data_IF_232351514840
#
_entry.id   IF_232351514840
#
_cell.length_a   1.000
_cell.length_b   1.000
_cell.length_c   1.000
_cell.angle_alpha   90.00
_cell.angle_beta   90.00
_cell.angle_gamma   90.00
#
_symmetry.space_group_name_H-M   'P 1'
#
loop_
_entity.id
_entity.type
_entity.pdbx_description
1 polymer ?
#
# COMPACT_ATOMS: atom_id res chain seq x y z
N UNK A 1 6.23 0.71 -33.19
CA UNK A 1 6.63 1.82 -32.31
C UNK A 1 6.45 1.62 -30.90
N UNK A 2 8.11 1.50 -30.39
CA UNK A 2 8.24 0.37 -29.21
C UNK A 2 7.58 1.76 -28.28
N UNK A 3 6.62 0.96 -27.40
CA UNK A 3 6.27 1.89 -26.20
C UNK A 3 7.43 2.00 -25.10
N UNK A 4 7.32 3.38 -24.83
CA UNK A 4 8.93 3.94 -23.90
C UNK A 4 8.68 3.60 -22.21
N UNK A 5 7.49 2.72 -22.31
CA UNK A 5 7.61 2.10 -20.81
C UNK A 5 7.95 0.95 -20.80
N UNK A 6 8.38 -0.22 -21.67
CA UNK A 6 8.51 -1.37 -21.79
C UNK A 6 10.10 -1.58 -21.32
N UNK A 7 10.24 -1.05 -20.06
CA UNK A 7 11.78 -1.83 -19.50
C UNK A 7 11.78 -2.51 -17.90
N UNK A 8 10.59 -3.53 -18.09
CA UNK A 8 10.31 -4.55 -16.64
C UNK A 8 10.59 -3.92 -15.36
N UNK A 9 10.66 -2.66 -15.35
CA UNK A 9 10.67 -2.19 -13.91
C UNK A 9 9.54 -2.45 -13.07
N UNK A 10 9.77 -2.85 -11.79
CA UNK A 10 8.49 -2.79 -10.47
C UNK A 10 7.89 -1.57 -11.03
N UNK A 11 6.96 -1.22 -10.74
CA UNK A 11 5.99 0.13 -10.54
C UNK A 11 4.99 -0.31 -9.28
N UNK A 12 5.35 0.78 -8.28
CA UNK A 12 3.93 1.04 -7.35
C UNK A 12 3.83 2.42 -7.15
N UNK A 13 2.46 2.64 -6.86
CA UNK A 13 2.47 4.51 -6.71
C UNK A 13 2.40 4.64 -5.01
N UNK A 14 2.69 5.87 -4.80
CA UNK A 14 2.62 6.79 -4.05
C UNK A 14 1.13 7.39 -3.98
N UNK A 15 0.55 7.25 -3.51
CA UNK A 15 -0.92 7.71 -2.61
C UNK A 15 0.06 9.05 -1.88
N UNK A 16 -0.79 10.00 -1.96
CA UNK A 16 -0.06 11.21 -1.67
C UNK A 16 -1.41 12.04 -0.15
N UNK A 17 -0.88 11.55 1.31
CA UNK A 17 -1.53 12.32 2.35
C UNK A 17 -1.48 13.15 2.45
N UNK A 18 -1.59 14.56 2.07
CA UNK A 18 -1.32 16.07 2.83
C UNK A 18 -1.91 16.19 4.20
N UNK A 19 -2.72 14.58 4.42
CA UNK A 19 -3.38 15.11 6.26
C UNK A 19 -3.16 13.81 6.84
N UNK A 20 -2.46 13.00 6.69
CA UNK A 20 -1.64 11.70 7.26
C UNK A 20 -0.27 11.66 7.53
N UNK A 21 0.36 11.41 6.38
CA UNK A 21 1.78 11.09 6.63
C UNK A 21 2.93 12.23 5.78
N UNK A 22 2.08 13.41 5.71
CA UNK A 22 2.81 14.72 5.14
C UNK A 22 2.26 15.95 5.82
N UNK A 23 2.33 17.10 5.18
CA UNK A 23 1.55 18.00 4.91
C UNK A 23 1.63 18.44 3.41
N UNK A 24 0.42 19.72 3.76
CA UNK A 24 0.95 20.40 1.61
C UNK A 24 2.07 20.67 1.18
N UNK A 25 2.63 21.33 2.06
CA UNK A 25 4.37 21.71 1.94
C UNK A 25 5.35 21.10 2.14
N UNK A 26 5.22 19.92 2.51
CA UNK A 26 6.40 18.64 2.62
C UNK A 26 5.37 17.31 2.60
N UNK A 27 4.65 17.04 1.53
CA UNK A 27 3.71 15.79 1.43
C UNK A 27 4.09 14.70 1.96
N UNK A 28 3.79 13.40 2.48
CA UNK A 28 3.83 12.08 2.59
C UNK A 28 4.15 11.14 0.88
N UNK A 29 4.01 10.17 1.29
CA UNK A 29 3.98 8.69 0.23
C UNK A 29 3.40 7.72 1.00
N UNK A 30 2.59 7.24 0.65
CA UNK A 30 1.37 6.10 0.93
C UNK A 30 1.44 5.40 0.25
N UNK A 31 0.82 4.36 -0.29
CA UNK A 31 0.39 2.83 -1.11
C UNK A 31 -0.92 3.27 -2.51
N UNK A 32 -1.07 3.13 -3.14
CA UNK A 32 -2.11 2.76 -4.00
C UNK A 32 -2.06 1.61 -4.88
N UNK A 33 -2.93 1.06 -5.20
CA UNK A 33 -3.02 0.01 -6.67
C UNK A 33 -3.02 0.50 -8.20
N UNK A 34 -2.06 0.11 -8.84
CA UNK A 34 -2.02 -0.25 -10.56
C UNK A 34 -2.49 -1.15 -11.16
N UNK A 35 -3.25 -1.14 -11.60
CA UNK A 35 -3.44 -2.08 -12.79
C UNK A 35 -2.35 -2.12 -13.44
N UNK A 36 -1.95 -3.81 -13.57
CA UNK A 36 -1.14 -4.32 -14.49
C UNK A 36 -0.67 -5.80 -14.98
N UNK A 37 -0.72 -6.32 -15.80
CA UNK A 37 -0.53 -7.22 -16.58
C UNK A 37 0.04 -7.90 -16.13
N UNK A 38 0.24 -8.63 -15.13
CA UNK A 38 0.47 -9.67 -14.41
C UNK A 38 0.18 -10.58 -13.45
N UNK A 39 1.29 -11.63 -12.99
CA UNK A 39 0.43 -12.94 -12.37
C UNK A 39 0.57 -12.43 -10.90
N UNK A 40 1.82 -11.48 -10.67
CA UNK A 40 1.84 -11.40 -9.00
C UNK A 40 0.49 -10.52 -8.01
N UNK A 41 0.38 -11.98 -7.28
CA UNK A 41 -0.73 -11.16 -6.25
C UNK A 41 -0.32 -9.94 -5.71
N UNK A 42 -1.15 -9.03 -5.22
CA UNK A 42 -1.18 -8.17 -4.05
C UNK A 42 -1.99 -8.61 -2.30
N UNK A 43 -0.91 -8.77 -1.47
CA UNK A 43 -1.29 -9.40 -0.53
C UNK A 43 -1.42 -8.15 -0.10
N UNK A 44 -2.27 -8.56 0.99
CA UNK A 44 -3.16 -7.70 2.21
C UNK A 44 -4.57 -8.90 3.12
N UNK A 45 -5.65 -7.83 3.74
CA UNK A 45 -6.25 -8.21 4.30
C UNK A 45 -7.71 -8.10 4.12
N UNK A 46 -8.80 -9.13 4.07
CA UNK A 46 -10.17 -8.65 3.72
C UNK A 46 -11.03 -8.33 5.22
N UNK A 47 -11.39 -7.43 5.31
CA UNK A 47 -12.28 -7.47 6.66
C UNK A 47 -14.00 -7.47 6.13
N UNK A 48 -14.26 -8.50 6.66
CA UNK A 48 -15.89 -8.42 6.71
C UNK A 48 -16.95 -7.41 7.61
N UNK A 49 -17.66 -6.52 7.29
CA UNK A 49 -18.04 -5.70 7.80
C UNK A 49 -19.20 -6.49 8.35
N UNK A 50 -20.07 -6.31 9.55
CA UNK A 50 -21.56 -6.67 10.07
C UNK A 50 -22.30 -6.03 9.31
N UNK A 51 -23.46 -6.44 8.83
CA UNK A 51 -24.30 -6.18 7.86
C UNK A 51 -25.53 -4.35 8.55
N UNK A 52 -25.36 -4.68 10.24
CA UNK A 52 -25.63 -3.75 10.55
C UNK A 52 -24.80 -2.44 10.30
N UNK A 53 -23.33 -2.45 10.41
CA UNK A 53 -22.24 -1.57 10.70
C UNK A 53 -21.90 -0.92 9.58
N UNK A 54 -22.56 -1.34 8.21
CA UNK A 54 -22.11 -1.41 6.85
C UNK A 54 -21.87 0.16 6.15
N UNK A 55 -22.92 1.00 7.09
CA UNK A 55 -23.61 2.13 6.71
C UNK A 55 -22.27 3.50 7.30
N UNK A 56 -21.79 3.02 8.38
CA UNK A 56 -21.49 3.71 9.38
C UNK A 56 -19.97 3.88 9.03
N UNK A 57 -19.32 1.95 8.69
CA UNK A 57 -17.83 2.15 8.71
C UNK A 57 -17.73 2.31 7.29
N UNK A 58 -18.46 2.63 6.10
CA UNK A 58 -18.49 2.92 4.84
C UNK A 58 -18.65 4.58 4.91
N UNK A 59 -19.65 5.27 5.41
CA UNK A 59 -19.19 6.85 5.72
C UNK A 59 -18.45 7.22 6.38
N UNK A 60 -17.24 6.46 7.27
CA UNK A 60 -16.56 6.56 8.15
C UNK A 60 -15.09 6.65 7.17
N UNK A 61 -14.76 5.30 6.07
CA UNK A 61 -13.89 5.16 5.37
C UNK A 61 -14.36 6.31 4.22
N UNK A 62 -15.52 6.67 3.41
CA UNK A 62 -15.34 7.77 2.70
C UNK A 62 -15.01 8.96 3.12
N UNK A 63 -15.06 9.12 4.21
CA UNK A 63 -14.39 10.56 4.46
C UNK A 63 -12.95 10.46 4.77
N UNK A 64 -12.07 9.25 4.92
CA UNK A 64 -10.90 9.00 5.43
C UNK A 64 -10.20 8.96 3.94
N UNK A 65 -10.88 8.51 2.88
CA UNK A 65 -10.50 8.51 1.43
C UNK A 65 -10.69 9.44 0.43
N UNK A 66 -11.15 10.67 1.14
CA UNK A 66 -11.91 11.65 0.51
C UNK A 66 -10.89 12.40 -0.82
N UNK A 67 -9.76 12.08 -0.56
CA UNK A 67 -8.52 12.65 -1.44
C UNK A 67 -8.38 11.96 -2.62
N UNK A 68 -9.25 11.51 -3.37
CA UNK A 68 -9.42 11.21 -4.63
C UNK A 68 -9.24 9.75 -5.10
N UNK A 69 -9.44 8.85 -3.74
CA UNK A 69 -9.73 7.56 -4.00
C UNK A 69 -11.03 7.24 -4.09
N UNK A 70 -11.15 6.57 -5.59
CA UNK A 70 -12.67 5.82 -5.88
C UNK A 70 -12.65 4.64 -5.34
N UNK A 71 -14.14 3.71 -5.02
CA UNK A 71 -14.36 2.76 -4.94
C UNK A 71 -14.31 1.71 -6.40
N UNK A 72 -13.31 0.81 -6.26
CA UNK A 72 -13.54 -0.18 -7.32
C UNK A 72 -14.07 -1.45 -6.32
N UNK A 73 -15.10 -2.25 -7.29
CA UNK A 73 -15.26 -3.74 -7.04
C UNK A 73 -14.23 -4.41 -7.31
N UNK A 74 -13.89 -5.62 -7.06
CA UNK A 74 -12.69 -6.86 -7.42
C UNK A 74 -13.02 -7.76 -6.65
N UNK A 75 -12.70 -9.52 -6.98
CA UNK A 75 -12.64 -10.62 -6.61
C UNK A 75 -11.07 -10.76 -5.97
N UNK A 76 -11.49 -10.62 -4.20
CA UNK A 76 -10.32 -11.39 -3.43
C UNK A 76 -10.13 -12.78 -3.48
N UNK A 77 -9.02 -13.21 -3.21
CA UNK A 77 -8.70 -14.34 -3.20
C UNK A 77 -8.10 -14.41 -1.62
N UNK A 78 -8.31 -15.70 -1.37
CA UNK A 78 -8.05 -15.96 0.48
C UNK A 78 -7.60 -17.62 0.14
N UNK A 79 -6.40 -17.99 1.10
CA UNK A 79 -5.89 -18.90 1.26
C UNK A 79 -6.25 -20.05 2.81
N UNK A 80 -7.69 -19.25 3.25
CA UNK A 80 -8.46 -19.71 4.50
C UNK A 80 -8.88 -21.28 3.85
N UNK A 81 -8.51 -22.28 5.13
CA UNK A 81 -8.72 -23.81 4.91
C UNK A 81 -10.46 -23.33 5.57
N UNK A 82 -11.10 -22.53 5.41
CA UNK A 82 -12.83 -22.42 6.20
C UNK A 82 -13.32 -22.73 4.96
N UNK A 83 -14.48 -23.34 4.96
CA UNK A 83 -15.47 -24.12 3.67
C UNK A 83 -16.65 -22.64 3.60
N UNK A 84 -16.75 -22.14 4.72
CA UNK A 84 -18.02 -21.09 4.62
C UNK A 84 -17.61 -19.73 4.17
N UNK A 85 -16.61 -19.47 3.54
CA UNK A 85 -15.72 -18.42 3.24
C UNK A 85 -15.89 -18.45 1.76
N UNK A 86 -16.72 -17.82 0.69
CA UNK A 86 -16.25 -17.85 -0.84
C UNK A 86 -15.20 -17.84 -1.38
N UNK A 87 -14.63 -18.36 -2.09
CA UNK A 87 -13.20 -17.69 -2.50
C UNK A 87 -13.46 -17.85 -4.25
N UNK A 88 -13.51 -16.77 -5.12
CA UNK A 88 -12.75 -15.54 -4.49
C UNK A 88 -13.74 -14.74 -3.63
N UNK A 89 -13.96 -13.66 -2.64
CA UNK A 89 -14.74 -13.32 -2.25
C UNK A 89 -14.90 -11.60 -3.35
N UNK A 90 -16.27 -11.41 -3.27
CA UNK A 90 -16.15 -10.21 -3.67
C UNK A 90 -16.31 -8.95 -2.60
N UNK A 91 -15.33 -8.13 -2.69
CA UNK A 91 -14.77 -7.04 -2.05
C UNK A 91 -14.95 -5.49 -2.93
N UNK A 92 -14.92 -4.28 -1.83
CA UNK A 92 -14.23 -3.52 -2.45
C UNK A 92 -12.59 -3.19 -2.11
N UNK A 93 -12.49 -1.86 -2.93
CA UNK A 93 -11.00 -1.61 -2.96
C UNK A 93 -11.10 -0.09 -3.15
N UNK A 94 -10.54 0.50 -1.89
CA UNK A 94 -10.64 2.19 -2.40
C UNK A 94 -8.90 2.13 -3.31
N UNK A 95 -9.17 2.59 -3.80
CA UNK A 95 -7.83 3.11 -5.18
C UNK A 95 -7.64 4.36 -5.87
N UNK A 96 -6.52 5.04 -5.55
CA UNK A 96 -6.75 6.29 -5.85
C UNK A 96 -6.03 6.02 -7.41
N UNK A 97 -6.77 6.53 -7.99
CA UNK A 97 -6.34 6.20 -9.90
C UNK A 97 -5.28 7.11 -10.29
N UNK A 98 -4.39 7.17 -11.09
CA UNK A 98 -3.82 7.59 -11.97
C UNK A 98 -3.95 9.57 -12.20
N UNK A 99 -5.51 9.16 -12.69
CA UNK A 99 -6.26 10.78 -12.40
C UNK A 99 -6.55 11.49 -11.44
N UNK A 100 -6.29 11.02 -10.33
CA UNK A 100 -6.05 11.43 -9.14
C UNK A 100 -5.08 12.70 -8.61
N UNK A 101 -5.19 13.84 -8.24
CA UNK A 101 -4.05 15.10 -8.30
C UNK A 101 -3.04 14.66 -7.42
N UNK A 102 -3.81 13.96 -6.44
CA UNK A 102 -2.55 13.27 -5.63
C UNK A 102 -1.69 12.28 -5.71
N UNK A 103 -1.72 12.14 -7.29
CA UNK A 103 -0.72 10.85 -7.80
C UNK A 103 0.45 11.21 -8.09
N UNK A 104 1.73 11.06 -7.54
CA UNK A 104 2.95 11.12 -8.17
C UNK A 104 3.41 10.12 -8.67
N UNK A 105 3.84 10.35 -9.44
CA UNK A 105 4.36 8.56 -10.52
C UNK A 105 5.66 8.50 -9.98
N UNK A 106 6.36 7.69 -11.06
CA UNK A 106 7.34 6.72 -10.36
C UNK A 106 8.74 7.71 -9.79
N UNK A 107 9.01 7.28 -8.99
CA UNK A 107 10.05 7.79 -8.47
C UNK A 107 11.69 8.18 -9.28
N UNK A 108 12.09 8.91 -8.50
CA UNK A 108 13.58 9.10 -9.63
C UNK A 108 14.21 7.93 -9.50
N UNK A 109 14.12 7.13 -7.68
CA UNK A 109 14.99 5.82 -7.46
C UNK A 109 14.38 5.59 -6.45
N UNK A 110 14.35 4.12 -5.86
CA UNK A 110 14.22 3.90 -4.37
C UNK A 110 14.56 4.59 -3.04
N UNK A 111 16.12 4.79 -3.54
CA UNK A 111 16.49 5.63 -2.69
C UNK A 111 16.04 6.97 -2.74
N UNK A 112 15.85 7.99 -3.27
CA UNK A 112 15.52 9.19 -3.76
C UNK A 112 14.05 9.02 -2.80
N UNK A 113 13.09 8.41 -2.85
CA UNK A 113 11.87 7.93 -2.44
C UNK A 113 12.04 7.30 -0.93
N UNK A 114 12.95 7.38 -0.81
CA UNK A 114 13.28 6.48 1.00
C UNK A 114 13.84 7.90 1.47
N UNK A 115 14.38 8.48 1.08
CA UNK A 115 14.91 9.93 1.73
C UNK A 115 13.42 10.61 1.83
N UNK A 116 12.82 10.84 0.74
CA UNK A 116 11.63 11.71 0.80
C UNK A 116 10.60 11.07 2.11
N UNK A 117 10.31 9.62 2.50
CA UNK A 117 9.58 9.22 3.32
C UNK A 117 10.47 9.22 4.34
N UNK A 118 11.74 9.43 4.45
CA UNK A 118 12.36 9.72 6.41
C UNK A 118 12.41 11.03 6.34
N UNK A 119 11.83 11.88 5.77
CA UNK A 119 11.40 13.46 5.61
C UNK A 119 10.25 13.79 6.33
N UNK A 120 9.82 12.44 5.96
CA UNK A 120 8.14 13.23 5.68
C UNK A 120 7.81 12.93 7.26
N UNK A 121 6.39 13.94 7.55
CA UNK A 121 5.92 14.05 8.65
C UNK A 121 4.40 14.30 8.46
N UNK A 122 3.37 13.78 8.66
CA UNK A 122 1.83 14.95 9.21
C UNK A 122 1.15 14.38 10.72
N UNK A 123 -0.31 14.51 10.35
CA UNK A 123 -0.69 14.70 11.53
C UNK A 123 -1.03 13.57 12.24
N UNK A 124 -0.83 12.34 11.52
CA UNK A 124 -1.08 10.71 11.47
C UNK A 124 0.44 10.31 11.79
N UNK A 125 1.64 10.96 12.30
CA UNK A 125 2.92 11.10 12.24
C UNK A 125 3.86 10.66 11.35
N UNK A 126 4.85 10.04 11.41
CA UNK A 126 6.25 10.40 10.64
C UNK A 126 5.84 9.26 9.27
N UNK A 127 5.97 9.56 7.89
CA UNK A 127 5.85 8.94 7.02
C UNK A 127 6.59 7.07 7.03
N UNK A 128 8.16 7.37 8.07
CA UNK A 128 8.57 5.84 7.86
C UNK A 128 7.73 4.91 8.97
N UNK A 129 7.08 5.42 9.76
CA UNK A 129 6.21 4.55 10.88
C UNK A 129 5.33 3.97 9.37
N UNK A 130 4.59 4.40 8.60
CA UNK A 130 3.93 3.87 7.55
C UNK A 130 4.44 2.86 6.71
N UNK A 131 5.60 3.45 6.23
CA UNK A 131 6.72 1.94 5.49
C UNK A 131 6.78 1.34 5.95
N UNK A 132 7.06 1.34 7.45
CA UNK A 132 8.10 -0.44 8.18
C UNK A 132 7.03 -0.65 8.88
N UNK A 133 5.53 -0.29 9.48
CA UNK A 133 4.37 -1.37 10.06
C UNK A 133 3.50 -1.99 8.77
N UNK A 134 4.14 -1.09 7.25
CA UNK A 134 3.37 -2.25 5.93
C UNK A 134 4.16 -3.51 5.84
N UNK A 135 5.86 -2.51 5.88
CA UNK A 135 6.73 -4.36 6.07
C UNK A 135 6.27 -5.24 6.95
N UNK A 136 6.46 -4.75 7.95
CA UNK A 136 6.07 -5.92 9.02
C UNK A 136 4.70 -6.58 9.24
N UNK A 137 3.67 -5.60 8.33
CA UNK A 137 2.26 -6.46 7.95
C UNK A 137 2.28 -7.75 7.13
N UNK A 138 3.01 -7.35 5.94
CA UNK A 138 3.01 -8.40 5.11
C UNK A 138 3.74 -9.36 5.37
N UNK A 139 5.23 -9.33 5.94
CA UNK A 139 6.20 -10.44 6.43
C UNK A 139 5.25 -10.86 7.48
N UNK A 140 4.60 -10.79 8.09
CA UNK A 140 3.84 -11.71 8.71
C UNK A 140 2.83 -12.44 8.57
N UNK A 141 2.24 -11.92 7.45
CA UNK A 141 0.65 -12.12 6.84
C UNK A 141 0.57 -13.69 6.32
N UNK A 142 1.69 -13.84 5.43
CA UNK A 142 1.69 -15.10 5.32
C UNK A 142 3.37 -15.79 4.79
N UNK A 143 3.93 -16.71 4.43
CA UNK A 143 5.08 -17.17 4.03
C UNK A 143 5.65 -16.77 3.06
N UNK A 144 4.50 -16.89 1.63
CA UNK A 144 4.53 -16.44 0.55
C UNK A 144 4.51 -14.81 0.16
N UNK A 145 3.82 -14.29 1.24
CA UNK A 145 3.52 -12.96 1.11
C UNK A 145 4.31 -11.87 1.44
N UNK A 146 5.58 -12.01 0.18
CA UNK A 146 6.66 -11.14 0.11
C UNK A 146 5.97 -10.34 -1.25
N UNK A 147 6.28 -8.47 -0.89
CA UNK A 147 6.08 -7.74 -1.90
C UNK A 147 8.09 -7.13 -1.91
N UNK A 148 8.28 -7.64 -3.14
CA UNK A 148 9.77 -7.37 -3.24
C UNK A 148 10.06 -5.28 -2.98
N UNK A 149 8.93 -4.72 -3.75
CA UNK A 149 9.20 -3.47 -3.85
C UNK A 149 8.87 -2.72 -2.54
N UNK A 150 7.89 -3.25 -1.58
CA UNK A 150 7.69 -2.75 0.01
C UNK A 150 9.17 -2.73 0.86
N UNK A 151 9.61 -4.47 0.31
CA UNK A 151 10.78 -4.51 0.81
C UNK A 151 12.25 -4.01 0.64
N UNK A 152 12.08 -3.96 -0.51
CA UNK A 152 13.47 -3.20 -0.68
C UNK A 152 13.51 -1.54 -0.08
N UNK A 153 12.30 -0.70 -0.49
CA UNK A 153 12.05 0.57 -0.20
C UNK A 153 12.39 0.49 1.26
N UNK A 154 11.61 -0.12 2.40
CA UNK A 154 12.01 -0.45 3.47
C UNK A 154 13.50 -0.47 4.21
N UNK A 155 14.11 -1.63 3.58
CA UNK A 155 15.42 -1.73 3.39
C UNK A 155 16.24 -0.82 2.97
N UNK A 156 16.00 -0.14 2.34
CA UNK A 156 16.71 1.02 1.94
C UNK A 156 16.46 2.35 2.87
N UNK A 157 15.29 2.55 3.54
CA UNK A 157 15.08 3.49 4.37
C UNK A 157 15.69 2.90 5.58
N UNK A 158 15.68 1.64 6.22
CA UNK A 158 16.53 1.30 7.07
C UNK A 158 18.29 1.33 7.12
N UNK A 159 18.94 1.50 5.64
CA UNK A 159 19.89 1.86 5.96
C UNK A 159 20.43 3.10 5.51
N UNK A 160 19.43 4.05 5.00
CA UNK A 160 19.89 5.62 4.96
C UNK A 160 20.17 5.96 6.86
N UNK A 161 19.20 5.59 7.23
CA UNK A 161 18.61 6.04 8.99
C UNK A 161 20.33 4.97 9.74
N UNK A 162 20.62 3.88 9.38
CA UNK A 162 21.75 3.09 10.18
C UNK A 162 20.52 2.40 10.95
N UNK A 163 19.25 1.87 10.31
CA UNK A 163 18.96 1.00 11.76
C UNK A 163 18.74 -0.45 10.99
N UNK A 164 18.35 -1.56 11.35
CA UNK A 164 18.26 -2.93 10.96
C UNK A 164 16.80 -3.24 11.29
N UNK A 165 16.01 -3.88 10.25
CA UNK A 165 14.66 -4.02 10.62
C UNK A 165 15.37 -5.59 10.33
N UNK A 166 14.34 -6.12 11.63
CA UNK A 166 14.12 -7.45 12.10
C UNK A 166 13.21 -7.98 11.01
N UNK A 167 13.86 -8.99 10.53
CA UNK A 167 13.18 -10.17 9.60
C UNK A 167 12.33 -10.42 10.31
N UNK A 168 10.81 -11.06 10.73
CA UNK A 168 9.94 -11.66 11.12
C UNK A 168 10.41 -13.27 11.44
N UNK A 169 10.37 -14.14 12.81
CA UNK A 169 10.63 -15.35 12.57
C UNK A 169 9.29 -15.78 12.98
N UNK A 170 8.71 -15.97 11.39
CA UNK A 170 7.88 -16.67 10.76
C UNK A 170 8.10 -18.75 11.34
N UNK A 171 7.50 -18.75 12.77
CA UNK A 171 7.69 -20.01 12.51
C UNK A 171 6.87 -20.73 11.87
N UNK A 172 7.61 -21.78 11.48
CA UNK A 172 7.08 -22.93 10.06
C UNK A 172 5.87 -23.51 10.31
#
# INVERSE_FOLDING_TARGET
>A
MSDPLDDGQDFWIFGYGEDHRGTPEAPGRVVTLIEQETNEPVWGAAYLIAPSEVDRIKAYLDLREINGYTIHRHPVYHNLEAADVPNPIPAILYIGTPDNPQFVGPPESTRALAQHILSSRGPSGENKEYLYNLYTALEHLDATAHDAHVSELAMMAAEIEGVTLEKPNVPE
#
